data_IF_002790829839
#
_entry.id   IF_002790829839
#
_cell.length_a   1.000
_cell.length_b   1.000
_cell.length_c   1.000
_cell.angle_alpha   90.00
_cell.angle_beta   90.00
_cell.angle_gamma   90.00
#
_symmetry.space_group_name_H-M   'P 1'
#
loop_
_entity.id
_entity.type
_entity.pdbx_description
1 polymer ?
#
# COMPACT_ATOMS: atom_id res chain seq x y z
N UNK A 1 -11.97 0.38 -22.98
CA UNK A 1 -11.66 -1.31 -22.54
C UNK A 1 -10.05 -1.55 -22.11
N UNK A 2 -10.37 -1.94 -20.87
CA UNK A 2 -8.64 -2.40 -20.15
C UNK A 2 -8.48 -3.92 -20.91
N UNK A 3 -7.15 -4.08 -21.15
CA UNK A 3 -6.39 -5.42 -22.01
C UNK A 3 -6.27 -6.06 -20.70
N UNK A 4 -6.74 -7.26 -20.63
CA UNK A 4 -6.28 -8.35 -19.81
C UNK A 4 -4.93 -9.41 -20.22
N UNK A 5 -4.07 -8.98 -19.27
CA UNK A 5 -2.96 -10.19 -19.19
C UNK A 5 -2.94 -11.47 -18.02
N UNK A 6 -3.10 -12.81 -18.62
CA UNK A 6 -2.72 -13.35 -17.81
C UNK A 6 -1.39 -14.00 -17.44
N UNK A 7 -0.35 -13.65 -18.05
CA UNK A 7 1.02 -14.15 -17.70
C UNK A 7 1.98 -12.96 -18.05
N UNK A 8 2.84 -13.18 -17.56
CA UNK A 8 4.10 -12.33 -17.53
C UNK A 8 4.28 -11.97 -19.24
N UNK A 9 4.46 -13.15 -19.75
CA UNK A 9 5.06 -12.47 -21.42
C UNK A 9 4.38 -11.96 -22.32
N UNK A 10 2.82 -12.57 -22.05
CA UNK A 10 2.07 -11.44 -22.94
C UNK A 10 1.93 -10.01 -22.30
N UNK A 11 2.18 -10.39 -21.23
CA UNK A 11 2.13 -8.49 -20.56
C UNK A 11 3.37 -7.64 -21.32
N UNK A 12 4.67 -8.44 -21.27
CA UNK A 12 5.61 -7.74 -21.93
C UNK A 12 5.93 -7.53 -23.17
N UNK A 13 5.21 -8.18 -24.01
CA UNK A 13 4.83 -8.53 -25.48
C UNK A 13 3.88 -7.67 -26.07
N UNK A 14 3.12 -7.12 -24.87
CA UNK A 14 2.17 -6.13 -25.04
C UNK A 14 3.09 -4.90 -24.56
N UNK A 15 3.49 -4.21 -24.09
CA UNK A 15 4.28 -3.46 -23.64
C UNK A 15 5.81 -3.61 -23.93
N UNK A 16 5.74 -4.28 -25.11
CA UNK A 16 7.59 -4.61 -25.73
C UNK A 16 8.43 -2.61 -26.26
N UNK A 17 7.57 -1.50 -26.20
CA UNK A 17 8.29 -0.17 -26.57
C UNK A 17 7.70 0.74 -25.93
N UNK A 18 8.92 1.58 -25.66
CA UNK A 18 8.17 2.67 -24.88
C UNK A 18 7.06 3.79 -25.12
N UNK A 19 6.74 3.71 -26.56
CA UNK A 19 5.75 4.85 -27.20
C UNK A 19 4.55 4.23 -26.21
N UNK A 20 4.13 2.97 -26.35
CA UNK A 20 2.97 1.74 -26.36
C UNK A 20 2.71 1.93 -24.74
N UNK A 21 4.09 1.56 -23.74
CA UNK A 21 3.97 2.59 -22.61
C UNK A 21 3.29 3.58 -22.20
N UNK A 22 3.97 4.71 -23.05
CA UNK A 22 3.42 6.02 -22.52
C UNK A 22 2.14 6.47 -23.17
N UNK A 23 1.67 6.09 -24.47
CA UNK A 23 0.42 5.95 -24.16
C UNK A 23 -0.74 4.92 -23.73
N UNK A 24 -0.61 4.21 -22.99
CA UNK A 24 -1.23 3.19 -22.19
C UNK A 24 -1.55 3.89 -20.90
N UNK A 25 -0.55 4.75 -20.77
CA UNK A 25 -0.29 5.70 -19.16
C UNK A 25 -1.15 7.07 -18.99
N UNK A 26 -0.86 7.17 -20.74
CA UNK A 26 -1.44 8.75 -21.17
C UNK A 26 -3.57 8.53 -20.80
N UNK A 27 -3.81 6.79 -21.44
CA UNK A 27 -4.94 6.74 -21.57
C UNK A 27 -5.40 6.75 -20.05
N UNK A 28 -4.67 6.17 -18.86
CA UNK A 28 -4.74 5.47 -17.61
C UNK A 28 -5.08 7.25 -16.89
N UNK A 29 -4.51 8.14 -16.94
CA UNK A 29 -4.60 9.46 -16.60
C UNK A 29 -5.84 10.15 -17.13
N UNK A 30 -5.70 10.21 -18.09
CA UNK A 30 -6.73 11.21 -18.87
C UNK A 30 -8.12 10.54 -19.50
N UNK A 31 -7.63 9.43 -20.01
CA UNK A 31 -8.93 8.46 -20.73
C UNK A 31 -8.42 8.52 -22.66
N UNK A 32 -9.10 7.57 -22.91
CA UNK A 32 -8.17 7.30 -24.66
C UNK A 32 -8.61 8.60 -25.13
N UNK A 33 -9.92 9.58 -25.16
CA UNK A 33 -9.97 10.55 -25.63
C UNK A 33 -9.70 11.56 -25.31
N UNK A 34 -9.46 12.14 -24.09
CA UNK A 34 -9.57 13.03 -23.30
C UNK A 34 -8.22 13.90 -23.67
N UNK A 35 -8.51 15.14 -23.19
CA UNK A 35 -7.47 16.45 -23.38
C UNK A 35 -6.69 16.64 -22.49
N UNK A 36 -5.52 16.35 -22.27
CA UNK A 36 -4.11 16.32 -21.59
C UNK A 36 -4.46 17.30 -20.75
N UNK A 37 -4.95 17.37 -19.06
CA UNK A 37 -4.76 18.04 -18.17
C UNK A 37 -3.65 18.60 -17.60
N UNK A 38 -2.54 19.73 -17.50
CA UNK A 38 -1.60 20.20 -17.46
C UNK A 38 -1.42 19.91 -15.59
N UNK A 39 -0.72 19.15 -15.47
CA UNK A 39 -0.14 18.98 -13.83
C UNK A 39 0.43 20.15 -12.69
N UNK A 40 0.37 21.15 -13.81
CA UNK A 40 1.17 22.58 -13.16
C UNK A 40 0.04 23.97 -13.03
N UNK A 41 -1.44 23.52 -13.42
CA UNK A 41 -2.09 24.42 -13.31
C UNK A 41 -3.71 24.08 -13.70
N UNK A 42 -3.74 22.93 -14.17
CA UNK A 42 -5.54 21.98 -13.63
C UNK A 42 -5.83 22.34 -15.05
N UNK A 43 -5.39 23.09 -16.02
CA UNK A 43 -6.09 23.45 -17.37
C UNK A 43 -6.10 22.08 -17.86
N UNK A 44 -7.50 21.68 -18.68
CA UNK A 44 -7.73 20.31 -19.91
C UNK A 44 -7.53 21.01 -21.36
N UNK A 45 -6.53 21.78 -21.31
CA UNK A 45 -6.09 21.55 -22.89
C UNK A 45 -4.19 22.07 -23.02
N UNK A 46 -3.82 20.37 -23.04
CA UNK A 46 -2.49 20.29 -23.62
C UNK A 46 -2.56 19.54 -24.80
N UNK A 47 -1.45 19.86 -25.89
CA UNK A 47 -1.55 19.28 -26.44
C UNK A 47 -0.15 18.39 -26.82
N UNK A 48 -0.15 17.22 -27.70
CA UNK A 48 0.93 16.70 -27.42
C UNK A 48 2.07 16.99 -28.51
N UNK A 49 3.49 17.02 -28.57
CA UNK A 49 4.23 17.97 -28.78
C UNK A 49 5.44 16.08 -28.92
N UNK A 50 6.68 16.22 -30.11
CA UNK A 50 7.92 15.37 -29.75
C UNK A 50 7.56 13.96 -30.01
N UNK A 51 6.75 13.65 -31.01
CA UNK A 51 5.89 12.43 -31.75
C UNK A 51 5.40 12.05 -30.05
N UNK A 52 4.55 12.74 -29.39
CA UNK A 52 4.06 12.02 -28.04
C UNK A 52 4.56 11.84 -27.09
N UNK A 53 6.07 12.29 -26.90
CA UNK A 53 6.89 11.74 -25.61
C UNK A 53 6.54 12.88 -24.34
N UNK A 54 6.34 14.52 -25.00
CA UNK A 54 6.13 15.31 -23.88
C UNK A 54 4.32 15.79 -24.78
N UNK A 55 3.64 16.87 -23.68
CA UNK A 55 2.65 17.41 -23.53
C UNK A 55 3.12 19.30 -23.23
N UNK A 56 2.31 20.49 -23.99
CA UNK A 56 3.00 21.40 -23.96
C UNK A 56 1.14 21.85 -23.34
N UNK A 57 1.05 22.92 -22.28
CA UNK A 57 0.16 23.75 -21.70
C UNK A 57 -0.68 24.39 -22.59
N UNK A 58 -1.71 24.81 -23.00
CA UNK A 58 -2.04 25.96 -24.12
C UNK A 58 -2.05 27.31 -23.68
N UNK A 59 -2.62 26.98 -21.97
CA UNK A 59 -2.89 28.20 -21.29
C UNK A 59 -1.39 28.83 -21.28
N UNK A 60 -1.97 30.35 -21.91
CA UNK A 60 -0.83 31.68 -22.02
C UNK A 60 0.43 31.81 -20.75
N UNK A 61 -0.44 31.60 -19.16
CA UNK A 61 0.33 31.66 -18.03
C UNK A 61 0.94 30.59 -18.03
N UNK A 62 0.67 29.64 -18.28
CA UNK A 62 1.50 28.49 -18.01
C UNK A 62 2.81 28.08 -18.77
N UNK A 63 1.97 27.92 -20.29
CA UNK A 63 3.00 27.32 -21.24
C UNK A 63 4.03 26.23 -21.10
N UNK A 64 4.01 25.38 -19.81
CA UNK A 64 4.88 24.30 -19.19
C UNK A 64 4.80 23.48 -20.31
N UNK A 65 6.38 22.68 -21.00
CA UNK A 65 6.40 21.06 -21.18
C UNK A 65 6.24 20.06 -19.72
N UNK A 66 5.45 19.01 -20.11
CA UNK A 66 5.76 18.12 -18.94
C UNK A 66 5.55 16.94 -19.90
N UNK A 67 5.92 15.59 -19.67
CA UNK A 67 5.68 14.06 -19.85
C UNK A 67 4.46 13.31 -18.93
N UNK A 68 4.12 12.55 -19.52
CA UNK A 68 3.20 11.99 -19.40
C UNK A 68 3.40 11.25 -17.84
N UNK A 69 4.43 11.76 -16.94
CA UNK A 69 4.96 10.68 -15.77
C UNK A 69 5.24 11.86 -14.79
N UNK A 70 4.78 13.23 -15.00
CA UNK A 70 5.11 14.37 -14.08
C UNK A 70 3.94 14.43 -13.15
N UNK A 71 4.33 14.15 -12.05
CA UNK A 71 2.83 13.78 -10.66
C UNK A 71 2.60 12.78 -10.81
N UNK A 72 3.47 11.76 -11.09
CA UNK A 72 3.07 9.80 -11.02
C UNK A 72 4.24 9.55 -10.35
N UNK A 73 4.66 8.00 -9.46
CA UNK A 73 5.20 8.05 -9.01
C UNK A 73 6.62 7.21 -9.94
N UNK A 74 6.44 7.29 -11.38
CA UNK A 74 7.48 7.77 -12.27
C UNK A 74 8.40 8.90 -12.48
N UNK A 75 7.84 10.40 -12.10
CA UNK A 75 8.10 11.16 -12.57
C UNK A 75 9.66 11.12 -12.36
N UNK A 76 10.58 12.09 -13.32
CA UNK A 76 12.13 11.99 -13.32
C UNK A 76 12.60 10.91 -13.40
N UNK A 77 12.17 9.46 -14.23
CA UNK A 77 12.69 8.51 -14.15
C UNK A 77 13.44 8.78 -15.31
N UNK A 78 14.82 7.93 -15.04
CA UNK A 78 16.02 7.92 -16.11
C UNK A 78 15.70 6.12 -16.54
N UNK A 79 15.06 5.45 -16.19
CA UNK A 79 14.62 4.60 -16.08
C UNK A 79 13.56 4.44 -17.28
N UNK A 80 13.52 3.28 -18.47
CA UNK A 80 13.10 2.85 -19.69
C UNK A 80 11.55 2.39 -18.93
N UNK A 81 10.06 2.89 -19.72
CA UNK A 81 8.90 2.79 -18.83
C UNK A 81 8.51 0.92 -18.65
N UNK A 82 9.15 0.48 -19.97
CA UNK A 82 9.19 -1.44 -20.14
C UNK A 82 9.50 -1.52 -18.89
N UNK A 83 10.92 -1.33 -17.71
CA UNK A 83 11.08 -1.70 -16.69
C UNK A 83 9.77 -1.40 -15.62
N UNK A 84 9.53 -0.15 -15.47
CA UNK A 84 8.72 0.21 -14.84
C UNK A 84 7.15 -0.54 -14.94
N UNK A 85 6.99 -0.61 -15.63
CA UNK A 85 5.68 -1.85 -16.17
C UNK A 85 5.89 -3.16 -15.45
N UNK A 86 7.14 -3.87 -15.95
CA UNK A 86 7.29 -5.16 -15.45
C UNK A 86 7.72 -5.33 -14.12
N UNK A 87 8.17 -4.44 -13.43
CA UNK A 87 8.56 -3.65 -11.89
C UNK A 87 7.27 -3.90 -11.19
N UNK A 88 5.79 -2.95 -11.53
CA UNK A 88 4.67 -3.26 -11.38
C UNK A 88 4.07 -4.53 -11.01
N UNK A 89 4.30 -4.94 -12.19
CA UNK A 89 3.34 -6.14 -12.81
C UNK A 89 4.07 -7.20 -11.73
N UNK A 90 5.27 -7.22 -11.71
CA UNK A 90 5.54 -8.40 -10.71
C UNK A 90 5.59 -7.62 -9.25
N UNK A 91 5.56 -6.84 -8.42
CA UNK A 91 5.20 -6.14 -7.64
C UNK A 91 3.45 -6.53 -6.93
N UNK A 92 2.12 -6.84 -8.10
CA UNK A 92 1.03 -6.87 -7.38
C UNK A 92 0.74 -7.95 -7.86
N UNK A 93 1.34 -8.57 -8.95
CA UNK A 93 1.15 -10.52 -8.96
C UNK A 93 1.71 -11.21 -8.18
N UNK A 94 2.58 -10.82 -7.40
CA UNK A 94 3.03 -11.68 -6.43
C UNK A 94 2.22 -11.35 -5.17
N UNK A 95 1.62 -12.17 -4.86
CA UNK A 95 0.72 -13.10 -3.51
C UNK A 95 1.50 -12.27 -2.09
N UNK A 96 2.96 -12.58 -2.07
CA UNK A 96 3.14 -12.04 -0.96
C UNK A 96 4.49 -10.83 -1.13
N UNK A 97 4.83 -10.62 -2.22
CA UNK A 97 5.32 -9.21 -2.21
C UNK A 97 6.84 -9.67 -2.53
N UNK A 98 7.70 -9.11 -3.65
CA UNK A 98 8.98 -9.14 -4.69
C UNK A 98 10.21 -8.46 -3.59
N UNK A 99 11.33 -9.38 -3.51
CA UNK A 99 12.54 -8.47 -2.84
C UNK A 99 13.37 -7.67 -3.68
N UNK A 100 13.90 -7.18 -3.74
CA UNK A 100 14.85 -6.14 -4.30
C UNK A 100 16.09 -7.21 -4.94
N UNK A 101 16.27 -7.92 -3.99
CA UNK A 101 17.33 -9.20 -5.00
C UNK A 101 16.47 -9.87 -5.86
N UNK A 102 15.15 -10.20 -6.26
CA UNK A 102 14.56 -11.01 -6.85
C UNK A 102 14.20 -9.85 -8.47
N UNK A 103 13.79 -8.81 -7.91
CA UNK A 103 13.32 -8.09 -8.74
C UNK A 103 14.55 -7.72 -9.63
N UNK A 104 15.68 -7.61 -8.92
CA UNK A 104 16.86 -6.81 -10.18
C UNK A 104 17.56 -8.23 -11.09
N UNK A 105 17.69 -9.73 -10.59
CA UNK A 105 17.80 -10.95 -11.28
C UNK A 105 16.86 -10.48 -12.44
N UNK A 106 15.61 -10.25 -12.21
CA UNK A 106 14.31 -10.33 -13.86
C UNK A 106 14.57 -9.46 -14.34
N UNK A 107 14.73 -8.17 -13.91
CA UNK A 107 14.71 -6.94 -14.71
C UNK A 107 16.79 -6.67 -15.32
N UNK A 108 17.33 -7.45 -14.88
CA UNK A 108 18.73 -7.37 -15.78
C UNK A 108 19.12 -6.00 -14.98
N UNK A 109 18.65 -5.25 -13.86
CA UNK A 109 19.43 -3.61 -13.04
C UNK A 109 20.15 -4.04 -11.74
N UNK A 110 20.68 -3.13 -11.21
CA UNK A 110 21.35 -3.14 -9.92
C UNK A 110 20.22 -3.00 -8.83
N UNK A 111 20.72 -3.96 -7.94
CA UNK A 111 19.67 -3.84 -6.88
C UNK A 111 19.14 -2.54 -6.07
N UNK A 112 19.91 -1.64 -6.60
CA UNK A 112 19.64 -0.49 -6.10
C UNK A 112 18.87 0.35 -6.66
N UNK A 113 19.12 -0.01 -7.77
CA UNK A 113 17.93 0.40 -8.71
C UNK A 113 16.42 -0.14 -8.79
N UNK A 114 16.38 -1.50 -8.61
CA UNK A 114 14.99 -2.73 -7.99
C UNK A 114 14.68 -1.95 -6.62
N UNK A 115 15.62 -1.57 -5.40
CA UNK A 115 14.92 -1.26 -4.36
C UNK A 115 14.45 -0.22 -4.94
N UNK A 116 15.10 0.99 -4.86
CA UNK A 116 13.83 2.39 -5.53
C UNK A 116 13.20 2.23 -6.31
N UNK A 117 12.91 1.38 -7.16
CA UNK A 117 11.49 1.22 -8.11
C UNK A 117 10.36 0.13 -7.18
N UNK A 118 11.23 -0.38 -6.65
CA UNK A 118 9.77 -1.31 -5.47
C UNK A 118 9.22 -0.39 -4.23
N UNK A 119 10.44 0.97 -3.82
CA UNK A 119 10.23 1.81 -2.56
C UNK A 119 9.16 2.92 -3.22
N UNK A 120 9.10 3.38 -4.53
CA UNK A 120 8.10 4.14 -5.31
C UNK A 120 6.99 3.69 -5.94
N UNK A 121 6.89 2.45 -6.22
CA UNK A 121 5.82 1.48 -6.32
C UNK A 121 4.94 1.24 -5.06
N UNK A 122 5.62 1.39 -4.11
CA UNK A 122 5.14 1.07 -2.66
C UNK A 122 4.54 2.43 -2.19
N UNK A 123 4.53 3.43 -2.33
CA UNK A 123 4.57 4.83 -2.19
C UNK A 123 2.75 5.04 -3.45
N UNK A 124 2.81 4.27 -4.69
CA UNK A 124 1.52 4.32 -5.39
C UNK A 124 0.61 3.61 -4.53
N UNK A 125 1.05 2.18 -3.34
CA UNK A 125 -0.32 1.49 -2.73
C UNK A 125 -0.81 2.09 -1.38
N UNK A 126 -0.22 3.63 -0.93
CA UNK A 126 -1.38 4.32 -0.48
C UNK A 126 -2.25 4.54 -0.85
N UNK A 127 -3.44 4.62 0.28
CA UNK A 127 -5.15 5.19 0.06
C UNK A 127 -5.02 6.53 0.65
N UNK A 128 -5.07 7.06 -0.12
CA UNK A 128 -5.45 8.72 0.12
C UNK A 128 -6.85 8.93 0.05
N UNK A 129 -7.40 9.47 1.37
CA UNK A 129 -8.88 9.36 2.03
C UNK A 129 -9.50 8.06 1.88
N UNK A 130 -9.41 6.90 2.61
CA UNK A 130 -9.54 6.00 2.53
C UNK A 130 -11.24 5.88 3.62
N UNK A 131 -12.71 5.22 2.80
CA UNK A 131 -13.39 5.24 3.41
C UNK A 131 -13.62 4.81 4.94
N UNK A 132 -13.97 5.50 6.03
CA UNK A 132 -14.42 4.78 7.16
C UNK A 132 -15.10 3.90 7.02
N UNK A 133 -14.23 2.70 8.10
CA UNK A 133 -14.84 1.39 7.90
C UNK A 133 -16.21 1.19 8.87
N UNK A 134 -16.80 0.37 8.97
CA UNK A 134 -18.11 0.70 9.10
C UNK A 134 -18.82 -1.14 10.03
N UNK A 135 -19.68 -1.42 10.66
CA UNK A 135 -20.17 -2.57 11.35
C UNK A 135 -19.65 -3.42 12.24
N UNK A 136 -18.67 -4.24 12.11
CA UNK A 136 -18.19 -4.80 12.71
C UNK A 136 -16.59 -4.88 12.60
N UNK A 137 -16.09 -4.24 13.56
CA UNK A 137 -14.80 -3.20 13.06
C UNK A 137 -13.46 -4.42 14.64
N UNK A 138 -12.39 -4.79 13.81
CA UNK A 138 -11.61 -5.33 14.91
C UNK A 138 -10.04 -4.39 15.19
N UNK A 139 -9.45 -3.95 16.15
CA UNK A 139 -8.53 -3.25 16.19
C UNK A 139 -7.44 -3.46 16.94
N UNK A 140 -6.25 -3.98 16.58
CA UNK A 140 -5.34 -4.52 17.56
C UNK A 140 -3.71 -3.32 17.25
N UNK A 141 -2.82 -3.66 17.94
CA UNK A 141 -1.23 -3.09 17.68
C UNK A 141 -0.18 -4.06 17.42
N UNK A 142 0.65 -4.59 16.65
CA UNK A 142 1.77 -5.44 16.32
C UNK A 142 2.77 -4.22 17.08
N UNK A 143 3.56 -4.80 17.79
CA UNK A 143 5.63 -4.39 17.19
C UNK A 143 6.57 -4.80 15.93
N UNK A 144 6.81 -4.40 14.98
CA UNK A 144 7.70 -4.41 14.19
C UNK A 144 9.37 -4.34 14.29
N UNK A 145 10.04 -4.70 14.52
CA UNK A 145 11.39 -4.71 14.87
C UNK A 145 12.64 -5.68 15.40
N UNK A 146 13.64 -5.51 15.15
CA UNK A 146 14.74 -6.59 15.46
C UNK A 146 14.37 -7.28 17.13
N UNK A 147 15.05 -8.50 17.17
CA UNK A 147 14.51 -9.35 18.49
C UNK A 147 15.68 -8.36 19.17
N UNK A 148 15.46 -8.03 20.32
CA UNK A 148 16.45 -7.65 21.68
C UNK A 148 17.56 -9.28 21.67
N UNK A 149 17.19 -9.98 21.74
CA UNK A 149 17.92 -11.52 21.89
C UNK A 149 18.70 -11.58 20.48
N UNK A 150 18.49 -11.02 19.68
CA UNK A 150 19.24 -11.11 18.73
C UNK A 150 20.34 -9.92 18.43
N UNK A 151 20.37 -9.14 19.15
CA UNK A 151 21.60 -7.95 19.23
C UNK A 151 22.32 -8.57 19.64
N UNK A 152 23.99 -7.86 19.44
CA UNK A 152 24.89 -8.06 19.57
C UNK A 152 24.92 -7.94 21.50
N UNK A 153 25.75 -8.65 22.40
CA UNK A 153 25.36 -7.82 23.88
C UNK A 153 25.63 -6.93 24.17
N UNK A 154 26.82 -6.03 23.66
CA UNK A 154 27.14 -4.88 23.71
C UNK A 154 25.81 -3.55 23.23
N UNK A 155 24.92 -4.36 22.41
CA UNK A 155 24.02 -2.61 21.55
C UNK A 155 22.74 -3.68 22.22
N UNK A 156 22.39 -4.64 23.30
CA UNK A 156 21.01 -4.98 23.94
C UNK A 156 20.74 -4.28 25.06
N UNK A 157 19.45 -3.85 25.15
CA UNK A 157 18.99 -2.81 26.18
C UNK A 157 18.98 -3.49 27.39
N UNK A 158 19.19 -3.38 28.84
CA UNK A 158 18.81 -4.16 29.92
C UNK A 158 17.59 -3.83 30.16
N UNK A 159 17.05 -4.60 30.95
CA UNK A 159 15.39 -4.84 31.10
C UNK A 159 14.69 -3.52 29.97
N UNK A 160 14.70 -4.24 28.65
CA UNK A 160 13.96 -3.82 27.41
C UNK A 160 12.72 -5.03 27.52
N UNK A 161 11.43 -4.56 27.51
CA UNK A 161 10.29 -5.80 27.49
C UNK A 161 10.85 -5.90 25.95
N UNK A 162 9.72 -7.03 25.44
CA UNK A 162 9.84 -6.97 23.79
C UNK A 162 9.29 -5.95 23.18
N UNK A 163 8.72 -4.75 23.46
CA UNK A 163 8.82 -3.68 22.43
C UNK A 163 9.70 -2.33 22.65
N UNK A 164 10.44 -2.35 23.38
CA UNK A 164 11.51 -1.54 23.27
C UNK A 164 12.27 -1.42 22.30
N UNK A 165 12.51 -0.36 21.49
CA UNK A 165 13.37 0.04 20.41
C UNK A 165 12.22 -0.71 19.20
N UNK A 166 11.32 -0.84 19.23
CA UNK A 166 10.22 -1.28 17.79
C UNK A 166 9.56 -0.29 17.93
N UNK A 167 9.29 -0.49 16.26
CA UNK A 167 8.29 0.47 15.36
C UNK A 167 6.42 -0.20 16.34
N UNK A 168 5.67 0.48 17.02
CA UNK A 168 4.28 0.01 16.83
C UNK A 168 3.46 0.17 15.41
N UNK A 169 2.86 -0.62 15.37
CA UNK A 169 1.34 -0.40 14.06
C UNK A 169 0.23 -1.00 14.55
N UNK A 170 -0.31 0.26 14.21
CA UNK A 170 -2.04 -0.33 14.71
C UNK A 170 -2.68 -0.42 13.41
N UNK A 171 -3.39 -1.75 13.45
CA UNK A 171 -4.53 -1.95 12.45
C UNK A 171 -5.91 -1.83 12.92
N UNK A 172 -6.44 -1.45 11.54
CA UNK A 172 -8.09 -1.74 12.29
C UNK A 172 -8.46 -1.86 10.91
N UNK A 173 -9.93 -3.41 11.13
CA UNK A 173 -10.53 -4.29 10.07
C UNK A 173 -11.54 -4.03 10.07
N UNK A 174 -12.33 -4.14 9.16
CA UNK A 174 -13.86 -4.23 9.01
C UNK A 174 -13.68 -5.65 8.97
N UNK A 175 -14.70 -6.73 9.62
CA UNK A 175 -14.98 -7.63 9.21
C UNK A 175 -15.31 -7.96 7.86
N UNK A 176 -14.94 -9.00 7.00
CA UNK A 176 -15.13 -9.15 5.88
C UNK A 176 -14.79 -8.43 4.70
N UNK A 177 -14.32 -6.69 5.02
CA UNK A 177 -14.28 -6.15 4.42
C UNK A 177 -12.51 -5.11 4.38
N UNK A 178 -12.42 -4.33 4.50
CA UNK A 178 -10.86 -3.39 4.57
C UNK A 178 -9.93 -3.86 5.41
N UNK A 179 -8.88 -3.51 5.47
CA UNK A 179 -8.07 -3.32 6.52
C UNK A 179 -7.40 -1.55 6.14
N UNK A 180 -7.12 -1.37 7.49
CA UNK A 180 -6.46 0.66 7.34
C UNK A 180 -5.09 -0.22 8.56
N UNK A 181 -3.66 0.28 8.10
CA UNK A 181 -2.64 -0.16 8.70
C UNK A 181 -1.88 1.16 9.07
N UNK A 182 -1.39 1.60 10.26
CA UNK A 182 -0.49 2.31 10.38
C UNK A 182 0.56 2.58 11.42
N UNK A 183 1.77 2.64 10.88
CA UNK A 183 2.81 3.12 12.12
C UNK A 183 2.07 4.16 12.91
N UNK A 184 2.09 3.87 14.12
CA UNK A 184 2.05 4.55 15.12
C UNK A 184 3.26 5.08 16.24
N UNK A 185 3.30 6.66 17.05
CA UNK A 185 4.00 6.62 17.51
C UNK A 185 4.40 6.42 19.14
N UNK A 186 2.94 5.57 19.35
CA UNK A 186 2.81 4.80 20.96
C UNK A 186 1.72 4.30 21.08
N UNK A 187 1.43 3.60 21.93
CA UNK A 187 0.15 2.37 21.89
C UNK A 187 -0.62 3.13 23.40
N UNK A 188 -0.59 4.77 22.86
CA UNK A 188 -1.34 5.00 24.39
C UNK A 188 -2.76 5.57 23.74
N UNK A 189 -3.82 5.41 24.53
CA UNK A 189 -5.61 6.31 23.99
C UNK A 189 -5.15 7.60 23.40
N UNK A 190 -3.91 8.75 23.82
CA UNK A 190 -4.26 9.83 23.01
C UNK A 190 -4.03 9.66 21.56
N UNK A 191 -3.37 8.61 21.53
CA UNK A 191 -2.28 8.65 20.15
C UNK A 191 -3.62 7.80 19.22
N UNK A 192 -3.99 6.58 19.68
CA UNK A 192 -5.01 5.58 19.04
C UNK A 192 -6.08 6.23 19.12
N UNK A 193 -7.27 6.66 19.97
CA UNK A 193 -8.21 7.47 19.76
C UNK A 193 -8.79 7.85 19.20
N UNK A 194 -7.99 9.54 18.25
CA UNK A 194 -7.64 10.25 16.90
C UNK A 194 -7.99 9.03 15.76
N UNK A 195 -7.24 7.65 15.61
CA UNK A 195 -7.31 7.42 14.35
C UNK A 195 -8.23 6.34 14.65
N UNK A 196 -8.82 5.71 15.39
CA UNK A 196 -9.68 4.92 15.01
C UNK A 196 -11.27 6.01 14.67
N UNK A 197 -11.24 7.50 15.24
CA UNK A 197 -12.15 8.03 15.09
C UNK A 197 -12.11 8.55 13.36
N UNK A 198 -11.08 8.83 13.07
CA UNK A 198 -11.15 9.05 11.36
C UNK A 198 -11.38 8.05 10.53
N UNK A 199 -11.42 6.59 11.13
CA UNK A 199 -11.15 5.55 9.86
C UNK A 199 -12.39 4.83 10.52
N UNK A 200 -12.82 4.88 11.78
CA UNK A 200 -14.02 4.20 11.96
C UNK A 200 -15.74 4.84 12.18
N UNK A 201 -16.20 4.61 11.44
CA UNK A 201 -17.48 4.95 11.35
C UNK A 201 -18.50 4.91 12.75
N UNK A 202 -18.87 6.37 13.83
CA UNK A 202 -19.41 6.26 14.95
C UNK A 202 -21.07 5.16 14.65
N UNK A 203 -21.40 4.56 16.37
CA UNK A 203 -21.89 3.41 16.37
C UNK A 203 -21.92 2.30 15.87
N UNK A 204 -20.36 1.87 15.21
CA UNK A 204 -20.00 0.92 15.13
C UNK A 204 -19.56 -0.37 16.14
N UNK A 205 -19.27 -1.52 16.23
CA UNK A 205 -18.80 -2.18 16.62
C UNK A 205 -17.58 -2.46 17.10
N UNK A 206 -16.72 -2.12 17.68
CA UNK A 206 -15.28 -2.45 18.23
C UNK A 206 -15.07 -3.46 18.92
N UNK A 207 -14.00 -4.47 18.62
CA UNK A 207 -13.74 -5.52 19.00
C UNK A 207 -12.02 -5.07 19.32
N UNK A 208 -11.42 -5.28 20.49
CA UNK A 208 -10.03 -5.09 20.78
C UNK A 208 -10.11 -6.35 21.73
N UNK A 209 -8.13 -5.84 22.17
CA UNK A 209 -7.75 -6.72 23.16
C UNK A 209 -7.88 -6.09 24.49
N UNK A 210 -7.87 -6.68 25.60
CA UNK A 210 -7.79 -6.20 26.99
C UNK A 210 -6.84 -4.93 26.79
N UNK A 211 -6.12 -4.51 26.46
CA UNK A 211 -5.49 -3.16 26.15
C UNK A 211 -5.68 -1.73 26.83
N UNK A 212 -5.20 -1.74 27.64
CA UNK A 212 -5.92 -0.11 28.65
C UNK A 212 -6.10 0.81 27.47
N UNK A 213 -5.38 1.17 26.44
CA UNK A 213 -5.28 2.35 25.68
C UNK A 213 -6.41 2.23 24.93
N UNK A 214 -7.61 1.33 24.14
CA UNK A 214 -8.98 0.82 24.15
C UNK A 214 -9.51 1.44 24.73
N UNK A 215 -9.57 1.78 25.93
CA UNK A 215 -10.40 2.09 27.16
C UNK A 215 -11.35 3.46 26.98
N UNK A 216 -12.44 4.19 27.21
CA UNK A 216 -13.10 5.21 27.12
C UNK A 216 -12.87 6.16 25.71
N UNK A 217 -13.21 5.02 24.66
CA UNK A 217 -13.94 5.06 23.49
C UNK A 217 -15.17 5.29 23.53
N UNK A 218 -15.47 6.33 23.52
CA UNK A 218 -17.27 6.80 23.40
C UNK A 218 -17.35 6.80 21.95
N UNK A 219 -18.84 6.76 22.16
CA UNK A 219 -19.38 6.71 20.38
C UNK A 219 -19.39 5.21 19.65
N UNK A 220 -18.83 3.91 20.14
CA UNK A 220 -18.59 2.94 19.67
C UNK A 220 -19.42 1.65 20.51
N UNK A 221 -19.60 0.37 20.07
CA UNK A 221 -20.32 -0.44 20.94
C UNK A 221 -18.97 -1.65 21.17
N UNK A 222 -18.20 -1.18 22.20
CA UNK A 222 -16.68 -1.68 22.36
C UNK A 222 -17.00 -2.88 23.24
N UNK A 223 -16.69 -3.86 22.32
CA UNK A 223 -16.03 -5.85 23.12
C UNK A 223 -14.64 -5.89 23.52
N UNK A 224 -14.35 -6.59 24.34
CA UNK A 224 -12.91 -6.84 24.69
C UNK A 224 -12.71 -8.39 24.81
N UNK A 225 -11.82 -8.96 24.15
CA UNK A 225 -11.52 -10.02 23.99
C UNK A 225 -10.54 -10.65 25.31
N UNK A 226 -10.79 -11.49 26.07
CA UNK A 226 -10.06 -11.91 26.87
C UNK A 226 -9.10 -13.11 26.27
N UNK A 227 -7.77 -13.11 26.05
CA UNK A 227 -7.04 -14.08 25.78
C UNK A 227 -6.29 -14.77 26.77
N UNK A 228 -6.82 -14.63 28.21
CA UNK A 228 -6.18 -15.26 29.52
C UNK A 228 -6.87 -16.53 29.69
N UNK A 229 -8.28 -16.02 29.22
CA UNK A 229 -9.44 -17.14 29.98
C UNK A 229 -10.10 -18.13 29.50
N UNK A 230 -9.34 -18.84 27.55
CA UNK A 230 -9.76 -19.22 27.39
C UNK A 230 -11.01 -19.38 26.87
N UNK A 231 -12.06 -18.40 27.34
CA UNK A 231 -13.50 -18.31 26.38
C UNK A 231 -13.54 -17.65 25.13
N UNK A 232 -13.57 -19.28 24.42
CA UNK A 232 -14.45 -18.59 23.10
C UNK A 232 -16.02 -18.32 23.55
N UNK A 233 -16.10 -16.75 23.42
CA UNK A 233 -17.36 -16.05 22.64
C UNK A 233 -18.61 -15.94 23.96
N UNK A 234 -18.67 -14.59 23.60
CA UNK A 234 -20.06 -14.17 23.05
C UNK A 234 -20.33 -14.10 21.82
N UNK A 235 -20.66 -15.07 20.81
CA UNK A 235 -20.41 -15.47 19.57
C UNK A 235 -19.85 -14.45 18.19
N UNK A 236 -19.56 -12.81 18.99
CA UNK A 236 -19.18 -12.01 17.80
C UNK A 236 -17.65 -11.58 18.36
N UNK A 237 -17.45 -11.77 19.70
CA UNK A 237 -16.78 -10.76 19.84
C UNK A 237 -15.32 -11.70 19.59
N UNK A 238 -14.49 -10.90 18.53
CA UNK A 238 -13.04 -11.74 18.64
C UNK A 238 -11.98 -10.69 17.88
N UNK A 239 -10.90 -11.27 17.56
CA UNK A 239 -9.81 -10.21 16.80
C UNK A 239 -9.05 -11.18 15.75
N UNK A 240 -9.43 -12.11 15.57
CA UNK A 240 -8.90 -13.34 14.57
C UNK A 240 -8.50 -12.78 13.34
N UNK A 241 -9.36 -11.68 12.83
CA UNK A 241 -9.11 -11.40 11.62
C UNK A 241 -8.45 -10.56 11.61
N UNK A 242 -7.51 -9.31 12.42
CA UNK A 242 -6.61 -8.52 11.97
C UNK A 242 -5.33 -9.63 12.77
N UNK A 243 -5.53 -10.30 13.75
CA UNK A 243 -4.09 -11.21 14.25
C UNK A 243 -3.65 -12.03 12.85
N UNK A 244 -4.70 -12.55 12.23
CA UNK A 244 -4.20 -13.28 10.37
C UNK A 244 -3.69 -12.17 9.30
N UNK A 245 -3.79 -11.09 9.62
CA UNK A 245 -3.33 -10.18 9.45
C UNK A 245 -2.07 -9.61 9.43
N UNK A 246 -1.47 -9.60 10.83
CA UNK A 246 -0.50 -9.47 11.34
C UNK A 246 0.36 -10.66 10.98
N UNK A 247 -0.14 -11.58 11.33
CA UNK A 247 1.14 -12.83 10.47
C UNK A 247 1.35 -13.02 8.80
N UNK A 248 0.63 -12.95 8.66
CA UNK A 248 1.01 -12.77 6.97
C UNK A 248 1.70 -11.39 6.56
N UNK A 249 1.71 -9.91 7.53
CA UNK A 249 2.76 -9.24 7.42
C UNK A 249 3.85 -9.84 7.86
N UNK A 250 4.27 -10.32 9.10
CA UNK A 250 5.49 -10.49 10.03
C UNK A 250 5.85 -11.27 9.16
N UNK A 251 5.12 -12.94 8.42
CA UNK A 251 6.10 -13.68 7.48
C UNK A 251 6.96 -13.47 6.27
N UNK A 252 6.30 -12.20 5.85
CA UNK A 252 6.84 -11.48 4.00
C UNK A 252 7.45 -10.49 4.85
N UNK A 253 7.54 -9.36 5.78
CA UNK A 253 8.84 -8.70 6.55
C UNK A 253 9.92 -9.97 6.75
N UNK A 254 9.82 -11.00 7.42
CA UNK A 254 10.78 -11.47 8.13
C UNK A 254 11.59 -12.66 6.69
N UNK A 255 10.45 -13.29 5.54
CA UNK A 255 10.97 -14.23 4.86
C UNK A 255 11.51 -13.40 3.62
N UNK A 256 10.68 -11.98 3.04
CA UNK A 256 11.29 -11.76 1.66
C UNK A 256 12.22 -10.18 2.52
N UNK A 257 11.95 -9.36 3.11
CA UNK A 257 12.45 -8.54 3.58
C UNK A 257 13.46 -8.31 4.19
N UNK A 258 13.56 -8.90 5.62
CA UNK A 258 14.21 -9.82 6.18
C UNK A 258 14.26 -8.51 7.22
N UNK A 259 14.50 -7.30 7.09
CA UNK A 259 14.55 -5.85 7.58
C UNK A 259 13.97 -4.98 6.90
N UNK A 260 13.16 -4.43 7.85
CA UNK A 260 12.50 -2.84 7.50
C UNK A 260 12.91 -2.14 8.79
N UNK A 261 13.65 -0.64 7.98
CA UNK A 261 13.97 0.15 8.80
C UNK A 261 12.38 0.84 9.43
N UNK A 262 12.38 1.65 10.38
CA UNK A 262 11.30 2.23 11.00
C UNK A 262 10.85 3.77 9.97
N UNK A 263 12.12 4.17 9.17
CA UNK A 263 11.89 5.31 8.62
C UNK A 263 10.80 4.65 7.52
N UNK A 264 10.73 3.60 7.13
CA UNK A 264 10.33 3.08 5.47
C UNK A 264 9.18 1.77 6.21
N UNK A 265 8.73 1.97 7.08
CA UNK A 265 7.57 1.16 7.52
C UNK A 265 6.33 1.24 7.03
N UNK A 266 5.89 2.77 7.15
CA UNK A 266 4.52 3.10 6.33
C UNK A 266 4.54 2.34 5.36
N UNK A 267 5.10 2.75 3.91
CA UNK A 267 5.30 2.00 2.81
C UNK A 267 4.81 0.50 2.79
N UNK A 268 5.69 -0.23 3.52
CA UNK A 268 5.38 -1.54 3.85
C UNK A 268 3.70 -1.83 4.30
N UNK A 269 3.51 -1.28 5.56
CA UNK A 269 2.05 -1.16 5.79
C UNK A 269 1.23 -1.20 4.66
N UNK A 270 1.19 0.05 3.84
CA UNK A 270 0.50 0.35 2.74
C UNK A 270 0.59 -1.15 2.14
N UNK A 271 1.97 -1.56 1.63
CA UNK A 271 2.10 -2.52 0.78
C UNK A 271 0.54 -3.74 1.31
N UNK A 272 0.93 -4.15 2.58
CA UNK A 272 0.21 -5.31 3.02
C UNK A 272 -1.78 -4.96 2.88
N UNK A 273 -1.76 -3.96 3.21
CA UNK A 273 -3.02 -3.31 3.37
C UNK A 273 -3.44 -3.41 2.20
N UNK A 274 -3.03 -2.68 0.96
CA UNK A 274 -3.59 -2.86 -0.56
C UNK A 274 -3.67 -4.28 -0.77
N UNK A 275 -2.58 -5.13 -0.67
CA UNK A 275 -2.52 -6.86 -0.80
C UNK A 275 -4.07 -7.18 -0.43
N UNK A 276 -4.02 -7.14 1.19
CA UNK A 276 -5.58 -7.71 1.61
C UNK A 276 -6.76 -6.88 0.92
N UNK A 277 -6.73 -5.55 1.40
CA UNK A 277 -7.93 -4.94 0.30
C UNK A 277 -8.13 -5.08 -0.76
N UNK A 278 -7.43 -5.71 -2.15
CA UNK A 278 -7.53 -6.18 -3.28
C UNK A 278 -7.69 -7.46 -3.24
N UNK A 279 -7.18 -8.45 -2.21
CA UNK A 279 -7.44 -10.03 -2.19
C UNK A 279 -7.97 -10.85 -2.99
N UNK A 280 -9.86 -10.06 -3.10
CA UNK A 280 -10.98 -11.10 -3.96
C UNK A 280 -10.56 -10.49 -5.33
N UNK A 281 -9.51 -9.54 -5.66
CA UNK A 281 -9.41 -9.45 -7.02
C UNK A 281 -8.30 -10.47 -7.37
N UNK A 282 -7.39 -10.95 -6.24
CA UNK A 282 -6.21 -11.72 -6.61
C UNK A 282 -6.41 -13.57 -6.26
N UNK A 283 -7.83 -13.55 -5.26
CA UNK A 283 -8.38 -15.02 -5.02
C UNK A 283 -9.38 -15.15 -6.43
N UNK A 284 -9.66 -14.85 -7.40
CA UNK A 284 -10.11 -15.54 -8.41
C UNK A 284 -9.13 -16.32 -9.45
N UNK A 285 -7.61 -16.60 -9.05
CA UNK A 285 -6.96 -17.27 -9.23
C UNK A 285 -7.70 -19.06 -9.47
N UNK A 286 -8.02 -18.99 -8.84
CA UNK A 286 -8.38 -20.92 -8.44
C UNK A 286 -9.94 -21.29 -9.28
N UNK A 287 -10.77 -19.99 -9.58
CA UNK A 287 -11.66 -20.51 -10.59
C UNK A 287 -12.15 -19.53 -11.11
N UNK A 288 -12.11 -18.52 -11.15
CA UNK A 288 -12.46 -16.72 -12.38
C UNK A 288 -11.82 -16.39 -12.30
N UNK A 289 -11.00 -15.39 -13.18
CA UNK A 289 -11.40 -14.72 -14.16
C UNK A 289 -11.09 -13.03 -13.10
N UNK A 290 -10.12 -12.52 -13.01
CA UNK A 290 -9.85 -11.19 -13.37
C UNK A 290 -8.28 -10.66 -12.34
N UNK A 291 -7.18 -10.18 -13.47
CA UNK A 291 -6.95 -9.50 -12.48
C UNK A 291 -6.34 -8.00 -13.99
N UNK A 292 -7.03 -6.85 -12.86
CA UNK A 292 -6.88 -5.53 -13.47
C UNK A 292 -5.63 -5.07 -12.28
N UNK A 293 -4.32 -4.77 -13.40
CA UNK A 293 -3.55 -4.11 -12.26
C UNK A 293 -3.98 -2.48 -12.32
N UNK A 294 -4.44 -1.92 -11.13
CA UNK A 294 -5.16 -1.25 -10.87
C UNK A 294 -3.96 -0.10 -10.85
N UNK A 295 -4.11 0.54 -11.96
CA UNK A 295 -3.44 1.34 -12.26
C UNK A 295 -3.81 3.38 -11.45
N UNK A 296 -4.96 3.31 -11.07
CA UNK A 296 -5.14 4.35 -10.12
C UNK A 296 -4.35 4.85 -9.06
N UNK A 297 -3.84 3.38 -8.45
CA UNK A 297 -2.98 3.88 -7.68
C UNK A 297 -1.53 4.64 -7.53
N UNK A 298 -1.22 4.78 -9.27
CA UNK A 298 -0.24 5.23 -9.53
C UNK A 298 0.07 6.88 -9.95
N UNK A 299 -1.56 7.43 -9.73
CA UNK A 299 -1.66 8.60 -10.16
C UNK A 299 -1.90 9.44 -8.38
N UNK A 300 -0.85 10.01 -8.31
CA UNK A 300 -0.69 10.69 -6.95
C UNK A 300 -1.15 11.98 -6.98
N UNK A 301 -1.62 12.91 -8.24
CA UNK A 301 -2.13 13.62 -8.31
C UNK A 301 -3.41 13.94 -7.54
N UNK A 302 -3.97 15.64 -6.89
CA UNK A 302 -4.78 15.54 -5.65
C UNK A 302 -5.73 15.22 -6.34
N UNK A 303 -7.47 14.77 -6.13
CA UNK A 303 -8.32 14.81 -6.62
C UNK A 303 -8.69 16.46 -6.78
N UNK A 304 -9.29 16.75 -8.03
CA UNK A 304 -10.04 17.60 -8.49
C UNK A 304 -11.38 17.74 -7.80
#
# INVERSE_FOLDING_TARGET
MTKRFETLLQFTDHFSTEQVCRDHLAVMRWGPDAVPCCPFCGVVESHRIEGGKRFKCKDKACRKKFSVTVGTVMENTKLPLRLWFAAIWMATNSSKGVSSLQLHRNLGVTQKTAWFLLSRIREAFMVVAPAMLRGTVEADETVVGGSEANKHKDKRTPGATGRADKAVVLGILERDGKVVVKPIADSKSATIHPIIRNHVVIESTLNTDEWSAYKGLRGYTHRTVNHSAGEYVDGDAHTNGIENFWSIMHRGINGIYHQVSPKHLHRYCDEYAFRFNNRLLCQQEVQCRHPSVRWEALDVSPPH
#
